data_IF_802786447555
#
_entry.id   IF_802786447555
#
_cell.length_a   1.000
_cell.length_b   1.000
_cell.length_c   1.000
_cell.angle_alpha   90.00
_cell.angle_beta   90.00
_cell.angle_gamma   90.00
#
_symmetry.space_group_name_H-M   'P 1'
#
loop_
_entity.id
_entity.type
_entity.pdbx_description
1 polymer ?
#
# COMPACT_ATOMS: atom_id res chain seq x y z
N UNK A 1 -3.81 4.77 -14.44
CA UNK A 1 -4.07 4.54 -12.39
C UNK A 1 -3.61 3.39 -12.46
N UNK A 2 -3.58 3.29 -11.01
CA UNK A 2 -3.07 1.80 -10.47
C UNK A 2 -4.31 2.13 -9.68
N UNK A 3 -4.38 0.95 -9.27
CA UNK A 3 -5.52 -0.13 -8.30
C UNK A 3 -4.95 -0.77 -7.30
N UNK A 4 -5.02 -0.47 -6.07
CA UNK A 4 -4.32 -1.29 -4.58
C UNK A 4 -5.20 -1.68 -4.07
N UNK A 5 -5.55 -3.18 -4.09
CA UNK A 5 -7.16 -3.88 -3.55
C UNK A 5 -6.96 -5.00 -2.23
N UNK A 6 -7.32 -5.56 -1.50
CA UNK A 6 -7.77 -6.31 -0.62
C UNK A 6 -8.00 -7.58 -1.99
N UNK A 7 -7.80 -9.11 -1.57
CA UNK A 7 -8.78 -9.97 -2.25
C UNK A 7 -9.73 -10.11 -1.65
N UNK A 8 -10.78 -11.04 -2.10
CA UNK A 8 -12.02 -11.16 -1.89
C UNK A 8 -11.69 -12.04 -0.08
N UNK A 9 -12.95 -11.60 0.49
CA UNK A 9 -12.99 -12.33 1.43
C UNK A 9 -12.14 -11.65 2.68
N UNK A 10 -11.47 -10.56 2.82
CA UNK A 10 -10.17 -9.90 3.63
C UNK A 10 -11.54 -8.83 4.02
N UNK A 11 -10.83 -8.95 5.89
CA UNK A 11 -11.57 -8.16 6.37
C UNK A 11 -10.56 -7.14 6.62
N UNK A 12 -10.37 -5.63 6.84
CA UNK A 12 -11.25 -5.10 5.89
C UNK A 12 -10.63 -5.01 4.29
N UNK A 13 -12.11 -4.86 3.75
CA UNK A 13 -11.91 -4.92 2.47
C UNK A 13 -12.04 -3.46 1.98
N UNK A 14 -10.87 -2.97 1.32
CA UNK A 14 -10.44 -2.28 1.09
C UNK A 14 -10.19 -2.10 -0.98
N UNK A 15 -10.40 -0.77 -1.44
CA UNK A 15 -9.78 -0.50 -2.82
C UNK A 15 -9.25 0.75 -3.12
N UNK A 16 -8.13 1.41 -3.22
CA UNK A 16 -7.48 2.14 -3.05
C UNK A 16 -7.07 3.15 -4.77
N UNK A 17 -7.10 3.83 -5.45
CA UNK A 17 -6.87 4.27 -6.98
C UNK A 17 -5.07 5.21 -6.33
N UNK A 18 -4.79 5.79 -7.16
CA UNK A 18 -3.64 6.44 -7.67
C UNK A 18 -3.40 6.41 -8.98
N UNK A 19 -3.19 7.81 -9.04
CA UNK A 19 -2.90 8.25 -10.43
C UNK A 19 -1.32 8.43 -10.66
N UNK A 20 -0.89 8.16 -11.61
CA UNK A 20 0.95 8.73 -11.96
C UNK A 20 0.71 10.23 -11.12
N UNK A 21 2.07 10.22 -10.47
CA UNK A 21 2.26 11.55 -10.00
C UNK A 21 1.63 11.78 -8.25
N UNK A 22 1.03 11.15 -8.07
CA UNK A 22 0.05 11.14 -7.02
C UNK A 22 0.86 10.35 -5.55
N UNK A 23 1.01 10.96 -4.61
CA UNK A 23 1.92 10.50 -3.68
C UNK A 23 0.94 10.77 -1.91
N UNK A 24 0.74 9.29 -1.70
CA UNK A 24 -0.38 8.42 -0.90
C UNK A 24 0.15 8.28 0.36
N UNK A 25 0.08 8.47 1.43
CA UNK A 25 -0.25 7.60 2.76
C UNK A 25 -0.70 6.75 3.35
N UNK A 26 -0.49 5.56 3.82
CA UNK A 26 -1.22 4.47 4.30
C UNK A 26 -0.82 4.38 5.34
N UNK A 27 -2.03 4.10 6.33
CA UNK A 27 -1.81 4.15 7.79
C UNK A 27 -3.49 4.03 8.48
N UNK A 28 -3.52 3.99 9.98
CA UNK A 28 -4.63 4.15 10.86
C UNK A 28 -5.14 4.93 11.04
N UNK A 29 -4.34 6.02 10.99
CA UNK A 29 -4.58 7.67 11.48
C UNK A 29 -5.82 8.20 10.43
N UNK A 30 -6.39 9.23 11.20
CA UNK A 30 -7.52 9.79 10.41
C UNK A 30 -7.10 10.48 9.37
N UNK A 31 -5.41 11.49 9.40
CA UNK A 31 -5.20 12.17 8.87
C UNK A 31 -4.28 11.27 7.65
N UNK A 32 -3.96 10.45 7.29
CA UNK A 32 -3.54 9.54 6.06
C UNK A 32 -4.48 9.79 5.01
N UNK A 33 -4.04 9.46 3.83
CA UNK A 33 -4.78 9.39 2.86
C UNK A 33 -5.26 8.69 2.17
N UNK A 34 -5.15 6.93 2.48
CA UNK A 34 -5.46 5.82 2.86
C UNK A 34 -5.81 4.92 4.06
N UNK A 35 -6.78 5.39 4.74
CA UNK A 35 -6.90 4.49 6.10
C UNK A 35 -7.26 3.05 5.66
N UNK A 36 -6.30 2.34 6.30
CA UNK A 36 -6.48 1.16 7.13
C UNK A 36 -6.88 0.37 8.20
N UNK A 37 -7.51 0.72 8.84
CA UNK A 37 -8.45 0.17 10.21
C UNK A 37 -8.14 -0.84 10.46
N UNK A 38 -6.50 -1.30 11.03
CA UNK A 38 -6.68 -2.75 11.00
C UNK A 38 -5.44 -3.19 12.58
N UNK A 39 -5.50 -4.30 12.94
CA UNK A 39 -4.41 -4.89 13.47
C UNK A 39 -3.29 -4.40 13.09
N UNK A 40 -2.26 -3.87 13.96
CA UNK A 40 -0.83 -4.06 13.21
C UNK A 40 -0.86 -3.27 12.19
N UNK A 41 -1.24 -2.19 11.64
CA UNK A 41 -1.24 -1.04 11.02
C UNK A 41 -0.73 0.08 11.89
N UNK A 42 0.45 0.61 11.59
CA UNK A 42 0.53 1.97 12.11
C UNK A 42 -0.09 3.41 11.91
N UNK A 43 -0.21 4.48 12.89
CA UNK A 43 -0.68 4.98 12.35
C UNK A 43 -0.29 6.24 11.44
N UNK A 44 0.76 6.35 10.72
CA UNK A 44 1.19 6.33 9.41
C UNK A 44 2.39 5.36 9.25
N UNK A 45 1.64 4.47 8.20
CA UNK A 45 2.57 3.19 8.05
C UNK A 45 3.40 3.36 6.79
N UNK A 46 2.95 3.91 5.75
CA UNK A 46 3.70 3.74 4.16
C UNK A 46 3.35 5.04 3.67
N UNK A 47 4.52 5.39 2.61
CA UNK A 47 4.50 6.26 1.57
C UNK A 47 4.26 5.72 0.53
N UNK A 48 3.05 5.89 -0.36
CA UNK A 48 3.42 5.67 -2.11
C UNK A 48 3.39 6.57 -2.84
N UNK A 49 4.25 6.15 -3.54
CA UNK A 49 4.84 7.37 -4.95
C UNK A 49 4.51 6.74 -6.07
N UNK A 50 3.30 7.21 -6.60
CA UNK A 50 2.91 6.56 -8.24
C UNK A 50 3.88 7.02 -9.17
N UNK A 51 4.30 6.26 -10.37
CA UNK A 51 5.02 6.61 -11.27
C UNK A 51 4.08 6.38 -12.66
N UNK A 52 4.70 6.25 -13.51
CA UNK A 52 4.16 5.71 -14.87
C UNK A 52 3.79 4.31 -14.91
N UNK A 53 5.08 3.55 -14.78
CA UNK A 53 5.22 2.06 -15.03
C UNK A 53 5.57 1.63 -13.57
N UNK A 54 5.84 2.04 -12.73
CA UNK A 54 5.85 1.46 -11.21
C UNK A 54 5.20 2.16 -9.94
N UNK A 55 5.15 1.89 -9.01
CA UNK A 55 4.87 2.59 -7.41
C UNK A 55 6.45 2.34 -6.88
N UNK A 56 6.58 3.62 -5.81
CA UNK A 56 7.46 3.30 -4.71
C UNK A 56 6.88 3.14 -3.38
N UNK A 57 7.25 2.63 -2.67
CA UNK A 57 6.64 2.06 -0.91
C UNK A 57 7.84 2.64 -0.44
N UNK A 58 7.52 3.48 0.45
CA UNK A 58 8.73 3.85 1.45
C UNK A 58 7.75 3.27 2.49
N UNK A 59 8.97 2.36 3.20
CA UNK A 59 7.96 2.48 4.52
C UNK A 59 8.21 3.69 6.12
N UNK A 60 7.43 4.09 7.04
CA UNK A 60 7.95 5.21 7.72
C UNK A 60 7.84 4.81 8.89
N UNK A 61 9.04 3.87 9.57
CA UNK A 61 8.81 3.49 10.39
C UNK A 61 8.30 2.73 11.09
N UNK A 62 7.18 2.02 10.13
CA UNK A 62 6.33 1.31 10.91
C UNK A 62 6.70 0.00 11.64
N UNK A 63 5.55 -0.15 12.67
CA UNK A 63 6.33 -0.82 13.85
C UNK A 63 5.98 -2.36 13.85
N UNK A 64 5.16 -2.64 12.66
CA UNK A 64 5.13 -4.42 12.64
C UNK A 64 6.23 -4.60 10.91
N UNK A 65 6.18 -3.36 10.11
CA UNK A 65 6.75 -3.29 9.01
C UNK A 65 5.93 -3.39 7.33
N UNK A 66 6.27 -3.35 6.51
CA UNK A 66 5.92 -3.34 4.89
C UNK A 66 6.30 -4.29 4.13
N UNK A 67 5.63 -5.03 3.58
CA UNK A 67 6.29 -5.66 2.55
C UNK A 67 5.88 -5.80 1.44
N UNK A 68 6.57 -6.57 0.43
CA UNK A 68 6.09 -6.35 -1.07
C UNK A 68 6.73 -7.80 -1.04
N UNK A 69 5.66 -8.71 -2.07
CA UNK A 69 5.65 -10.27 -1.90
C UNK A 69 6.18 -11.05 -1.16
N UNK A 70 5.87 -10.45 0.09
CA UNK A 70 5.91 -11.54 1.49
C UNK A 70 7.20 -10.91 2.17
N UNK A 71 7.71 -10.38 1.09
CA UNK A 71 9.75 -10.13 1.58
C UNK A 71 9.40 -8.22 2.71
N UNK A 72 10.27 -8.27 3.53
CA UNK A 72 10.15 -7.03 4.32
C UNK A 72 11.32 -6.08 3.52
N UNK A 73 10.10 -4.65 3.68
CA UNK A 73 10.85 -3.73 2.64
C UNK A 73 11.73 -2.71 3.66
N UNK A 74 13.41 -2.57 3.52
CA UNK A 74 13.72 -2.03 4.12
C UNK A 74 14.02 -0.96 4.47
N UNK A 75 13.68 -0.14 3.60
CA UNK A 75 13.55 1.11 3.39
C UNK A 75 12.45 1.66 2.24
N UNK A 76 12.04 1.29 1.07
CA UNK A 76 12.10 1.64 0.16
C UNK A 76 11.95 0.78 -0.75
N UNK A 77 10.76 0.36 -1.88
CA UNK A 77 10.69 -1.11 -2.98
C UNK A 77 9.98 -0.32 -3.68
N UNK A 78 10.22 -0.98 -5.03
CA UNK A 78 9.40 -1.06 -5.88
C UNK A 78 8.50 -1.46 -6.12
N UNK A 79 7.08 -1.25 -6.77
CA UNK A 79 6.09 -2.74 -7.23
C UNK A 79 5.81 -2.12 -8.66
N UNK A 80 5.41 -3.36 -9.37
CA UNK A 80 4.45 -3.36 -10.48
C UNK A 80 3.01 -3.79 -10.39
N UNK A 81 2.51 -3.57 -11.66
CA UNK A 81 1.22 -4.39 -11.60
C UNK A 81 1.40 -6.62 -11.42
N UNK A 82 0.92 -6.56 -10.59
CA UNK A 82 1.00 -8.46 -10.38
C UNK A 82 1.63 -8.45 -9.26
N UNK A 83 1.94 -7.39 -8.74
CA UNK A 83 2.87 -7.60 -7.32
C UNK A 83 2.32 -7.26 -6.19
N UNK A 84 2.20 -7.59 -4.44
CA UNK A 84 1.52 -7.60 -3.43
C UNK A 84 2.37 -6.85 -2.27
N UNK A 85 1.56 -5.68 -1.86
CA UNK A 85 2.08 -4.81 -0.20
C UNK A 85 1.26 -5.00 0.43
N UNK A 86 2.36 -6.12 1.17
CA UNK A 86 1.61 -6.04 3.20
C UNK A 86 1.68 -5.17 4.25
N UNK A 87 0.74 -4.85 4.34
CA UNK A 87 0.31 -3.61 5.63
C UNK A 87 0.54 -4.25 6.81
N UNK A 88 0.71 -4.62 8.12
CA UNK A 88 0.32 -5.13 8.93
C UNK A 88 -0.31 -6.77 8.41
N UNK A 89 -1.13 -7.45 8.23
CA UNK A 89 -1.48 -8.45 8.31
C UNK A 89 -2.28 -8.66 6.99
N UNK A 90 -2.70 -7.21 6.38
CA UNK A 90 -3.48 -6.81 4.87
C UNK A 90 -2.51 -6.60 4.38
N UNK A 91 -2.86 -7.67 3.01
CA UNK A 91 -1.84 -7.70 1.22
C UNK A 91 -3.21 -6.69 0.74
N UNK A 92 -2.46 -5.91 -0.06
CA UNK A 92 -3.12 -5.56 -1.11
C UNK A 92 -2.35 -5.50 -2.22
N UNK A 93 -3.19 -6.46 -3.22
CA UNK A 93 -2.96 -6.51 -4.91
C UNK A 93 -2.23 -5.00 -5.69
N UNK A 94 -1.56 -5.13 -6.47
CA UNK A 94 -1.51 -4.04 -6.97
C UNK A 94 -1.43 -4.44 -8.81
N UNK A 95 -2.79 -3.57 -9.32
CA UNK A 95 -2.96 -3.79 -10.31
C UNK A 95 -3.39 -2.66 -11.54
N UNK A 96 -2.83 -2.43 -12.59
CA UNK A 96 -2.81 -1.11 -13.52
C UNK A 96 -4.53 -1.39 -14.16
N UNK A 97 -4.64 -0.11 -13.76
CA UNK A 97 -6.23 0.31 -14.34
C UNK A 97 -6.13 0.63 -15.56
N UNK A 98 -7.23 0.56 -16.65
CA UNK A 98 -7.10 1.14 -17.76
C UNK A 98 -7.77 2.58 -17.54
N UNK A 99 -7.00 3.94 -18.24
CA UNK A 99 -6.81 4.88 -17.90
C UNK A 99 -8.58 5.51 -19.29
#
# INVERSE_FOLDING_TARGET
>A
MWILRTPDGAEPAVTFRLLPGNIKTIGRAVGVDFIVDANLVSRVHCRLTAGASEIEVLDLDSTNGTFVNGLPVQKRALVKAGDRIGVGRLELEVVAGNS
#
